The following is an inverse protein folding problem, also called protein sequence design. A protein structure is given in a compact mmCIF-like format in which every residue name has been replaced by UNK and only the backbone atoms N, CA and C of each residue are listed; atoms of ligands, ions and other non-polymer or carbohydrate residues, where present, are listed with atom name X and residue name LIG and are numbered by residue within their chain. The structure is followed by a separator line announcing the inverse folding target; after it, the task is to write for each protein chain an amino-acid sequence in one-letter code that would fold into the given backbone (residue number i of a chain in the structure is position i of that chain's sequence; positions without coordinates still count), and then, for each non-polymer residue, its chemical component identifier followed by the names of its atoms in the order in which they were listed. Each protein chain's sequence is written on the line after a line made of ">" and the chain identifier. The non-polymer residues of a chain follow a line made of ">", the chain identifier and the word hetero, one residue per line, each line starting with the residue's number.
data_IF_424799918375
#
_entry.id   IF_424799918375
#
_cell.length_a   1.000
_cell.length_b   1.000
_cell.length_c   1.000
_cell.angle_alpha   90.00
_cell.angle_beta   90.00
_cell.angle_gamma   90.00
#
_symmetry.space_group_name_H-M   'P 1'
#
loop_
_entity.id
_entity.type
_entity.pdbx_description
1 polymer ?
#
# COMPACT_ATOMS: atom_id res chain seq x y z
N UNK A 1 -36.14 58.83 -0.55
CA UNK A 1 -34.88 57.97 -1.20
C UNK A 1 -34.66 56.85 -0.84
N UNK A 2 -34.45 56.99 0.59
CA UNK A 2 -34.21 55.54 1.48
C UNK A 2 -34.58 54.43 1.05
N UNK A 3 -35.96 54.64 1.63
CA UNK A 3 -36.80 53.61 1.07
C UNK A 3 -36.86 52.72 -0.16
N UNK A 4 -36.50 53.03 -0.90
CA UNK A 4 -35.98 52.63 -2.52
C UNK A 4 -34.72 51.80 -2.79
N UNK A 5 -33.79 52.16 -1.87
CA UNK A 5 -32.26 51.44 -1.56
C UNK A 5 -32.49 50.23 -0.80
N UNK A 6 -33.44 50.19 0.49
CA UNK A 6 -33.84 49.48 1.09
C UNK A 6 -34.14 47.86 0.25
N UNK A 7 -35.35 48.42 -0.65
CA UNK A 7 -36.12 47.48 -1.18
C UNK A 7 -35.31 46.84 -2.37
N UNK A 8 -34.41 47.46 -3.15
CA UNK A 8 -33.33 47.08 -4.18
C UNK A 8 -32.36 46.00 -3.65
N UNK A 9 -32.03 46.45 -1.89
CA UNK A 9 -30.83 45.45 -1.68
C UNK A 9 -31.65 44.29 -1.21
N UNK A 10 -33.12 44.22 -0.77
CA UNK A 10 -33.52 43.30 -0.21
C UNK A 10 -33.77 42.32 -1.59
N UNK A 11 -34.45 42.49 -2.81
CA UNK A 11 -34.77 41.61 -3.94
C UNK A 11 -33.21 41.36 -4.28
N UNK A 12 -32.03 42.11 -4.20
CA UNK A 12 -30.94 41.40 -5.03
C UNK A 12 -30.38 40.41 -3.82
N UNK A 13 -30.53 40.24 -2.25
CA UNK A 13 -29.97 39.51 -1.77
C UNK A 13 -30.92 38.04 -2.14
N UNK A 14 -32.41 38.98 -2.58
CA UNK A 14 -33.12 37.06 -2.31
C UNK A 14 -32.60 36.28 -3.44
N UNK A 15 -32.21 37.20 -4.64
CA UNK A 15 -32.12 36.74 -6.13
C UNK A 15 -30.70 36.00 -5.74
N UNK A 16 -29.62 36.51 -4.98
CA UNK A 16 -28.38 35.05 -4.70
C UNK A 16 -28.93 34.58 -4.28
N UNK A 17 -29.75 34.07 -2.86
CA UNK A 17 -30.41 32.45 -2.07
C UNK A 17 -30.91 31.81 -3.63
N UNK A 18 -31.51 32.78 -4.08
CA UNK A 18 -32.44 32.09 -5.11
C UNK A 18 -31.60 31.01 -6.06
N UNK A 19 -30.43 31.75 -6.36
CA UNK A 19 -29.45 31.25 -7.12
C UNK A 19 -28.63 29.68 -6.57
N UNK A 20 -28.43 29.54 -5.52
CA UNK A 20 -28.00 28.51 -4.66
C UNK A 20 -28.40 27.58 -4.76
N UNK A 21 -29.87 27.31 -4.82
CA UNK A 21 -30.60 26.32 -4.41
C UNK A 21 -30.84 25.42 -6.07
N UNK A 22 -29.87 25.76 -6.92
CA UNK A 22 -30.39 25.03 -8.41
C UNK A 22 -28.93 24.84 -9.04
N UNK A 23 -27.70 23.92 -7.59
CA UNK A 23 -26.73 23.22 -8.12
C UNK A 23 -27.16 22.43 -7.72
N UNK A 24 -28.10 21.74 -7.88
CA UNK A 24 -28.44 20.12 -7.75
C UNK A 24 -27.42 19.80 -9.09
N UNK A 25 -26.76 19.54 -9.31
CA UNK A 25 -25.97 18.88 -10.73
C UNK A 25 -26.63 17.43 -10.69
N UNK A 26 -27.25 18.06 -12.59
CA UNK A 26 -27.32 17.29 -13.45
C UNK A 26 -26.04 16.47 -13.64
N UNK A 27 -25.51 15.65 -12.67
CA UNK A 27 -25.12 14.37 -13.01
C UNK A 27 -25.92 13.93 -14.01
N UNK A 28 -25.60 13.92 -15.53
CA UNK A 28 -26.26 13.14 -16.20
C UNK A 28 -25.50 11.55 -16.18
N UNK A 29 -26.35 11.14 -15.20
CA UNK A 29 -25.95 9.66 -15.32
C UNK A 29 -26.04 8.89 -16.51
N UNK A 30 -25.71 8.59 -17.26
CA UNK A 30 -25.65 7.90 -17.64
C UNK A 30 -25.48 6.47 -17.35
N UNK A 31 -27.01 6.39 -17.54
CA UNK A 31 -27.61 4.75 -17.02
C UNK A 31 -26.96 3.77 -17.68
N UNK A 32 -25.84 3.16 -16.68
CA UNK A 32 -24.94 2.14 -17.41
C UNK A 32 -26.14 1.14 -16.91
N UNK A 33 -27.21 0.48 -17.22
CA UNK A 33 -27.90 -0.75 -17.98
C UNK A 33 -27.43 -1.80 -18.37
N UNK A 34 -26.41 -2.64 -17.31
CA UNK A 34 -25.78 -3.49 -18.08
C UNK A 34 -27.45 -4.54 -18.10
N UNK A 35 -27.76 -4.66 -19.60
CA UNK A 35 -28.61 -5.46 -19.72
C UNK A 35 -28.07 -7.15 -20.42
N UNK A 36 -28.28 -7.87 -19.45
CA UNK A 36 -28.16 -8.98 -20.03
C UNK A 36 -28.46 -9.67 -21.31
N UNK A 37 -27.70 -9.27 -22.50
CA UNK A 37 -28.61 -9.55 -23.84
C UNK A 37 -29.18 -10.61 -24.46
N UNK A 38 -29.93 -11.45 -23.89
CA UNK A 38 -30.70 -12.40 -25.25
C UNK A 38 -30.43 -12.52 -26.68
N UNK A 39 -30.30 -13.22 -27.42
CA UNK A 39 -29.67 -12.98 -29.06
C UNK A 39 -30.98 -13.14 -30.21
N UNK A 40 -31.13 -12.00 -30.60
CA UNK A 40 -31.72 -12.18 -31.55
C UNK A 40 -30.97 -11.33 -33.04
N UNK A 41 -30.59 -11.96 -33.46
CA UNK A 41 -30.32 -11.61 -34.89
C UNK A 41 -29.50 -10.25 -35.15
N UNK A 42 -28.10 -10.60 -35.06
CA UNK A 42 -26.99 -9.40 -35.72
C UNK A 42 -25.75 -9.64 -35.53
N UNK A 43 -25.24 -9.34 -36.30
CA UNK A 43 -23.54 -10.12 -36.58
C UNK A 43 -22.77 -9.74 -35.57
N UNK A 44 -23.10 -8.61 -34.71
CA UNK A 44 -22.06 -7.88 -33.64
C UNK A 44 -22.46 -8.90 -32.25
N UNK A 45 -21.25 -9.65 -31.78
CA UNK A 45 -21.48 -10.30 -31.19
C UNK A 45 -19.88 -10.01 -29.76
N UNK A 46 -19.65 -9.73 -28.59
CA UNK A 46 -18.69 -10.13 -28.07
C UNK A 46 -17.96 -11.13 -28.12
N UNK A 47 -16.46 -11.69 -27.73
CA UNK A 47 -16.53 -13.22 -27.05
C UNK A 47 -16.60 -12.74 -25.83
N UNK A 48 -16.81 -14.40 -25.25
CA UNK A 48 -16.90 -14.54 -23.78
C UNK A 48 -16.16 -14.23 -23.28
N UNK A 49 -16.30 -13.31 -21.96
CA UNK A 49 -15.31 -12.58 -21.25
C UNK A 49 -14.82 -11.11 -21.70
N UNK A 50 -15.31 -10.48 -22.84
CA UNK A 50 -15.71 -9.13 -23.04
C UNK A 50 -16.86 -8.42 -22.36
N UNK A 51 -16.11 -7.05 -22.05
CA UNK A 51 -17.28 -6.27 -21.68
C UNK A 51 -17.72 -5.63 -23.02
N UNK A 52 -19.26 -5.53 -22.88
CA UNK A 52 -20.02 -4.74 -23.89
C UNK A 52 -20.60 -3.86 -23.65
N UNK A 53 -20.29 -2.65 -23.76
CA UNK A 53 -21.08 -1.27 -23.61
C UNK A 53 -21.73 -0.57 -25.38
N UNK A 54 -23.11 0.11 -25.00
CA UNK A 54 -23.31 0.87 -26.34
C UNK A 54 -24.09 2.04 -25.47
N UNK A 55 -24.14 3.00 -26.84
CA UNK A 55 -24.67 4.67 -26.61
C UNK A 55 -25.29 5.01 -27.88
N UNK A 56 -26.09 6.26 -27.56
CA UNK A 56 -26.57 6.71 -29.01
C UNK A 56 -26.01 8.43 -29.10
N UNK A 57 -25.61 8.40 -30.15
CA UNK A 57 -25.06 10.24 -30.55
C UNK A 57 -25.91 10.59 -31.04
N UNK A 58 -26.44 11.72 -30.90
CA UNK A 58 -27.32 12.73 -31.93
C UNK A 58 -26.06 13.39 -33.30
N UNK A 59 -25.93 12.38 -34.03
CA UNK A 59 -24.65 12.45 -34.95
C UNK A 59 -24.81 11.79 -36.25
N UNK A 60 -24.28 11.90 -37.47
CA UNK A 60 -24.16 10.95 -38.56
C UNK A 60 -22.90 10.16 -38.72
N UNK A 61 -21.60 11.28 -37.68
CA UNK A 61 -20.30 10.22 -37.99
C UNK A 61 -20.14 9.13 -36.99
N UNK A 62 -20.02 8.40 -37.95
CA UNK A 62 -19.48 7.06 -37.07
C UNK A 62 -17.60 7.08 -36.33
N UNK A 63 -17.47 8.24 -36.86
CA UNK A 63 -15.88 8.03 -36.49
C UNK A 63 -15.68 8.62 -34.52
N UNK A 64 -17.35 8.82 -34.01
CA UNK A 64 -17.50 9.62 -32.32
C UNK A 64 -17.51 7.94 -31.93
N UNK A 65 -18.05 6.79 -32.62
CA UNK A 65 -17.92 5.56 -32.05
C UNK A 65 -16.78 5.05 -32.18
N UNK A 66 -15.98 5.63 -32.95
CA UNK A 66 -14.55 4.65 -32.90
C UNK A 66 -13.41 5.78 -31.38
N UNK A 67 -13.58 6.78 -31.28
CA UNK A 67 -13.41 7.45 -30.33
C UNK A 67 -13.60 7.06 -28.68
N UNK A 68 -15.17 6.96 -28.36
CA UNK A 68 -16.12 6.72 -27.70
C UNK A 68 -15.47 5.69 -27.07
N UNK A 69 -15.14 4.37 -27.97
CA UNK A 69 -14.86 2.67 -27.86
C UNK A 69 -13.69 2.81 -27.09
N UNK A 70 -12.81 3.33 -27.77
CA UNK A 70 -11.19 3.70 -27.13
C UNK A 70 -11.21 4.37 -25.69
N UNK A 71 -11.98 5.27 -25.58
CA UNK A 71 -12.09 5.87 -24.07
C UNK A 71 -12.71 4.82 -23.05
N UNK A 72 -13.57 4.67 -23.45
CA UNK A 72 -14.48 3.51 -22.37
C UNK A 72 -13.82 2.59 -22.22
N UNK A 73 -13.07 1.67 -23.13
CA UNK A 73 -12.50 0.46 -23.28
C UNK A 73 -11.00 0.95 -22.22
N UNK A 74 -10.59 2.11 -22.01
CA UNK A 74 -9.27 2.61 -21.44
C UNK A 74 -9.88 2.56 -20.38
N UNK A 75 -11.12 3.36 -19.92
CA UNK A 75 -11.40 3.05 -18.19
C UNK A 75 -11.51 1.93 -17.53
N UNK A 76 -11.88 0.71 -18.47
CA UNK A 76 -12.46 -0.49 -18.18
C UNK A 76 -10.31 -1.03 -18.03
N UNK A 77 -9.60 -0.34 -18.56
CA UNK A 77 -7.91 -1.18 -18.62
C UNK A 77 -7.76 -1.87 -19.49
N UNK A 78 -9.00 -2.31 -20.77
CA UNK A 78 -8.93 -3.20 -21.99
C UNK A 78 -8.61 -2.21 -23.03
N UNK A 79 -8.87 -3.08 -24.13
CA UNK A 79 -8.39 -2.79 -25.17
C UNK A 79 -9.64 -3.21 -26.25
N UNK A 80 -9.70 -2.07 -27.48
CA UNK A 80 -10.52 -2.44 -28.25
C UNK A 80 -10.75 -3.61 -29.21
N UNK A 81 -11.96 -4.33 -28.57
CA UNK A 81 -11.58 -5.88 -29.65
C UNK A 81 -12.39 -5.53 -30.65
N UNK A 82 -14.08 -5.00 -30.85
CA UNK A 82 -14.49 -4.90 -31.58
C UNK A 82 -15.59 -3.29 -31.91
N UNK A 83 -15.79 -2.75 -32.70
CA UNK A 83 -16.65 -2.22 -32.30
C UNK A 83 -17.57 -1.75 -33.80
N UNK A 84 -19.07 -1.26 -33.47
CA UNK A 84 -20.14 -1.57 -34.29
C UNK A 84 -20.78 -0.25 -34.63
N UNK A 85 -20.75 0.80 -35.29
CA UNK A 85 -21.15 1.48 -35.73
C UNK A 85 -22.60 1.74 -36.76
N UNK A 86 -23.97 1.93 -36.31
CA UNK A 86 -24.99 1.46 -36.89
C UNK A 86 -25.32 2.91 -36.58
N UNK A 87 -26.20 3.92 -38.27
CA UNK A 87 -27.44 4.65 -37.93
C UNK A 87 -28.62 3.87 -38.01
N UNK A 88 -29.35 4.47 -36.77
CA UNK A 88 -30.60 4.49 -36.34
C UNK A 88 -31.78 5.32 -37.20
N UNK A 89 -31.09 6.60 -37.27
CA UNK A 89 -31.93 7.49 -38.32
C UNK A 89 -31.08 8.15 -38.68
N UNK A 90 -31.38 9.16 -39.39
CA UNK A 90 -30.52 10.40 -40.54
C UNK A 90 -29.86 11.34 -39.60
N UNK A 91 -29.89 11.28 -38.06
CA UNK A 91 -28.63 11.93 -37.35
C UNK A 91 -28.50 11.31 -36.04
N UNK A 92 -28.97 10.23 -35.90
CA UNK A 92 -28.48 9.15 -34.82
C UNK A 92 -27.96 8.34 -35.03
N UNK A 93 -26.71 7.87 -34.50
CA UNK A 93 -25.79 6.48 -34.53
C UNK A 93 -26.22 5.98 -33.07
N UNK A 94 -25.55 4.58 -33.59
CA UNK A 94 -25.96 3.47 -32.20
C UNK A 94 -24.51 3.09 -32.15
N UNK A 95 -23.55 3.43 -31.24
CA UNK A 95 -22.35 2.63 -31.33
C UNK A 95 -22.36 1.09 -30.29
N UNK A 96 -21.79 0.37 -30.46
CA UNK A 96 -21.76 -0.65 -29.63
C UNK A 96 -20.29 -0.90 -29.80
N UNK A 97 -19.93 -1.51 -28.37
CA UNK A 97 -18.28 -1.77 -28.20
C UNK A 97 -18.10 -3.13 -27.46
N UNK A 98 -16.71 -3.74 -27.83
CA UNK A 98 -16.31 -4.69 -27.05
C UNK A 98 -15.26 -4.87 -26.76
N UNK A 99 -15.11 -4.64 -25.31
CA UNK A 99 -13.80 -4.05 -24.42
C UNK A 99 -13.27 -5.18 -24.01
N UNK A 100 -11.71 -5.53 -24.05
CA UNK A 100 -11.53 -6.90 -23.36
C UNK A 100 -10.66 -6.76 -21.93
N UNK A 101 -11.46 -7.19 -21.04
CA UNK A 101 -11.20 -7.39 -19.73
C UNK A 101 -10.50 -8.43 -19.36
N UNK A 102 -9.11 -7.75 -18.83
CA UNK A 102 -8.02 -8.33 -18.38
C UNK A 102 -8.43 -9.79 -17.21
N UNK A 103 -8.53 -10.94 -17.32
CA UNK A 103 -8.99 -11.44 -15.94
C UNK A 103 -8.30 -10.94 -14.71
N UNK A 104 -9.19 -10.91 -13.86
CA UNK A 104 -8.68 -9.82 -12.66
C UNK A 104 -7.57 -10.58 -11.83
N UNK A 105 -6.42 -10.21 -11.19
CA UNK A 105 -5.05 -10.18 -10.47
C UNK A 105 -5.45 -11.43 -10.03
N UNK A 106 -4.77 -12.64 -9.84
CA UNK A 106 -4.27 -13.41 -8.78
C UNK A 106 -4.83 -13.16 -7.57
N UNK A 107 -5.33 -13.65 -6.60
CA UNK A 107 -5.34 -13.53 -5.08
C UNK A 107 -4.34 -13.19 -4.60
N UNK A 108 -3.67 -11.93 -3.74
CA UNK A 108 -2.50 -11.73 -3.09
C UNK A 108 -2.56 -13.19 -2.25
N UNK A 109 -0.95 -14.18 -2.29
CA UNK A 109 -0.54 -14.73 -1.29
C UNK A 109 -1.32 -15.16 -0.28
N UNK A 110 -1.90 -15.64 0.54
CA UNK A 110 -2.14 -15.89 2.23
C UNK A 110 -0.85 -15.33 3.34
N UNK A 111 -1.19 -14.24 3.86
CA UNK A 111 0.15 -13.94 4.50
C UNK A 111 0.56 -14.60 5.62
N UNK A 112 2.17 -14.64 5.34
CA UNK A 112 2.56 -16.38 6.25
C UNK A 112 2.33 -16.10 7.70
N UNK A 113 2.33 -17.60 8.54
CA UNK A 113 1.56 -17.31 9.55
C UNK A 113 2.05 -16.63 10.78
N UNK A 114 1.85 -15.97 11.83
CA UNK A 114 2.41 -15.32 12.26
C UNK A 114 3.52 -16.55 13.54
N UNK A 115 4.80 -15.68 13.65
CA UNK A 115 5.98 -16.85 13.94
C UNK A 115 5.64 -16.88 15.41
N UNK A 116 5.79 -17.82 15.83
CA UNK A 116 4.87 -18.41 17.45
C UNK A 116 6.30 -17.10 18.34
N UNK A 117 6.06 -16.61 19.14
CA UNK A 117 6.60 -15.76 19.94
C UNK A 117 7.63 -17.06 20.80
N UNK A 118 8.53 -17.07 21.21
CA UNK A 118 9.09 -17.97 22.17
C UNK A 118 9.91 -18.86 21.61
N UNK A 119 11.04 -17.84 20.48
CA UNK A 119 12.07 -18.32 19.96
C UNK A 119 13.29 -18.08 20.99
N UNK A 120 14.39 -18.35 20.86
CA UNK A 120 15.42 -18.45 21.71
C UNK A 120 16.18 -17.00 21.32
N UNK A 121 16.29 -15.85 21.99
CA UNK A 121 16.53 -14.10 21.50
C UNK A 121 15.20 -13.80 21.40
N UNK A 122 13.66 -14.10 21.54
CA UNK A 122 12.55 -13.28 21.60
C UNK A 122 12.54 -12.66 23.18
N UNK A 123 12.03 -11.66 23.05
CA UNK A 123 11.67 -10.77 24.71
C UNK A 123 10.42 -10.09 24.65
N UNK A 124 9.66 -10.75 25.36
CA UNK A 124 7.91 -10.08 25.37
C UNK A 124 8.00 -8.38 25.86
N UNK A 125 7.25 -7.78 25.99
CA UNK A 125 7.24 -7.03 26.64
C UNK A 125 5.49 -6.21 26.79
N UNK A 126 4.83 -5.79 28.11
CA UNK A 126 4.23 -5.54 27.94
C UNK A 126 3.36 -3.72 28.75
N UNK A 127 2.22 -3.52 28.19
CA UNK A 127 1.63 -2.31 28.79
C UNK A 127 0.30 -2.03 28.85
N UNK A 128 -0.45 -1.12 29.02
CA UNK A 128 -1.67 -0.87 28.91
C UNK A 128 -1.63 0.34 28.64
N UNK A 129 -2.57 0.85 27.70
CA UNK A 129 -2.36 2.47 27.05
C UNK A 129 -4.13 2.51 26.98
N UNK A 130 -4.15 3.53 27.76
CA UNK A 130 -5.28 4.46 27.86
C UNK A 130 -5.65 5.21 26.40
N UNK A 131 -6.08 4.12 25.62
CA UNK A 131 -6.57 4.38 23.96
C UNK A 131 -7.62 3.50 23.52
N UNK A 132 -8.56 3.58 22.64
CA UNK A 132 -9.47 2.76 22.41
C UNK A 132 -8.75 1.89 20.92
N UNK A 133 -7.68 2.22 19.95
CA UNK A 133 -7.21 2.40 18.96
C UNK A 133 -5.94 0.75 19.33
N UNK A 134 -5.97 0.14 18.07
CA UNK A 134 -4.81 -1.12 18.10
C UNK A 134 -3.50 -0.73 17.82
N UNK A 135 -3.68 0.63 17.03
CA UNK A 135 -2.56 1.09 16.29
C UNK A 135 -1.81 1.45 17.16
N UNK A 136 -1.81 2.31 18.17
CA UNK A 136 -1.40 2.58 19.15
C UNK A 136 -0.50 1.72 19.79
N UNK A 137 -1.13 0.24 20.49
CA UNK A 137 -0.24 -0.84 20.70
C UNK A 137 0.96 -1.24 19.31
N UNK A 138 0.50 -1.25 18.12
CA UNK A 138 1.49 -1.73 16.99
C UNK A 138 2.50 -0.36 16.76
N UNK A 139 2.48 0.66 16.97
CA UNK A 139 3.20 1.99 17.01
C UNK A 139 3.93 1.46 18.51
N UNK A 140 3.93 1.56 19.68
CA UNK A 140 4.19 1.13 20.85
C UNK A 140 5.32 -0.22 20.70
N UNK A 141 4.82 -1.28 20.05
CA UNK A 141 5.56 -2.67 19.91
C UNK A 141 6.78 -1.95 18.86
N UNK A 142 6.57 -1.24 18.23
CA UNK A 142 7.88 -0.93 16.94
C UNK A 142 9.18 -0.10 17.64
N UNK A 143 8.51 1.50 18.82
CA UNK A 143 9.34 1.78 19.47
C UNK A 143 10.42 0.94 20.52
N UNK A 144 9.39 -0.24 21.61
CA UNK A 144 10.24 -0.55 22.46
C UNK A 144 10.98 -1.83 21.55
N UNK A 145 10.02 -2.32 20.28
CA UNK A 145 11.15 -3.51 19.58
C UNK A 145 12.79 -2.76 19.09
N UNK A 146 12.54 -1.46 18.60
CA UNK A 146 13.45 -0.82 18.05
C UNK A 146 15.00 -0.36 19.21
N UNK A 147 14.42 -0.13 20.56
CA UNK A 147 15.12 -0.01 21.48
C UNK A 147 15.82 -0.83 21.85
N UNK A 148 15.67 -1.96 21.88
CA UNK A 148 16.50 -3.41 21.79
C UNK A 148 17.51 -3.82 20.61
N UNK A 149 17.30 -2.49 19.75
CA UNK A 149 17.73 -3.16 18.31
C UNK A 149 17.47 -4.38 17.66
N UNK A 150 16.27 -4.60 17.88
CA UNK A 150 15.16 -5.65 17.27
C UNK A 150 14.19 -5.44 16.51
N UNK A 151 13.03 -6.21 16.10
CA UNK A 151 11.86 -6.34 15.35
C UNK A 151 10.84 -6.55 15.67
N UNK A 152 9.54 -6.14 15.64
CA UNK A 152 8.16 -6.86 15.90
C UNK A 152 7.95 -8.28 15.50
N UNK A 153 7.69 -9.27 15.88
CA UNK A 153 7.54 -10.51 15.54
C UNK A 153 6.01 -10.64 15.75
N UNK A 154 5.75 -10.15 16.63
CA UNK A 154 3.96 -10.16 16.67
C UNK A 154 4.12 -9.06 17.76
N UNK A 155 2.47 -8.32 17.58
CA UNK A 155 1.84 -7.26 18.43
C UNK A 155 0.79 -7.67 18.94
N UNK A 156 0.18 -8.07 19.81
CA UNK A 156 -1.22 -8.36 20.07
C UNK A 156 -1.98 -7.27 20.71
N UNK A 157 -3.11 -6.98 20.82
CA UNK A 157 -3.54 -5.97 21.52
C UNK A 157 -5.17 -6.67 21.73
N UNK A 158 -5.65 -6.40 23.09
CA UNK A 158 -6.90 -6.34 23.67
C UNK A 158 -7.41 -5.63 24.40
N UNK A 159 -8.95 -5.84 24.77
CA UNK A 159 -9.61 -5.06 25.28
C UNK A 159 -8.94 -4.77 26.85
N UNK A 160 -7.95 -3.69 27.53
CA UNK A 160 -7.97 -3.75 29.11
C UNK A 160 -9.05 -3.80 30.08
N UNK A 161 -8.79 -3.30 31.14
CA UNK A 161 -9.78 -3.50 32.70
C UNK A 161 -10.76 -2.27 31.78
N UNK A 162 -10.86 -1.50 30.97
CA UNK A 162 -11.61 -0.04 30.56
C UNK A 162 -11.82 -0.66 28.93
N UNK A 163 -13.19 -0.16 28.23
CA UNK A 163 -12.93 -0.15 27.01
C UNK A 163 -13.03 0.81 26.15
N UNK A 164 -11.98 2.09 27.21
CA UNK A 164 -10.60 3.34 26.65
C UNK A 164 -9.34 2.61 26.88
N UNK A 165 -8.97 1.15 27.16
CA UNK A 165 -7.84 0.60 27.49
C UNK A 165 -7.68 -0.08 26.97
N UNK A 166 -6.70 -0.41 25.91
CA UNK A 166 -6.04 -1.85 25.41
C UNK A 166 -4.73 -2.05 26.12
N UNK A 167 -4.42 -3.85 26.24
CA UNK A 167 -3.80 -4.16 26.74
C UNK A 167 -2.62 -4.85 25.68
N UNK A 168 -1.63 -4.16 25.53
CA UNK A 168 -0.79 -4.47 24.35
C UNK A 168 0.42 -5.90 24.83
N UNK A 169 0.60 -6.61 24.17
CA UNK A 169 1.55 -7.12 24.12
C UNK A 169 2.40 -7.41 22.81
N UNK A 170 3.79 -7.10 22.98
CA UNK A 170 4.68 -6.89 22.31
C UNK A 170 5.73 -8.29 22.17
N UNK A 171 5.98 -8.77 20.94
CA UNK A 171 7.40 -9.76 21.30
C UNK A 171 8.53 -9.28 20.47
N UNK A 172 9.54 -9.33 20.81
CA UNK A 172 10.73 -8.37 20.24
C UNK A 172 11.79 -9.48 20.01
N UNK A 173 12.47 -9.72 18.51
CA UNK A 173 13.41 -10.55 18.40
C UNK A 173 14.85 -9.40 17.85
N UNK A 174 15.62 -9.74 18.93
CA UNK A 174 16.67 -9.17 18.17
C UNK A 174 17.62 -9.23 16.93
N UNK A 175 17.71 -7.90 16.03
CA UNK A 175 18.68 -8.27 14.89
C UNK A 175 20.10 -9.16 15.10
N UNK A 176 20.09 -10.50 14.62
CA UNK A 176 21.52 -11.41 14.66
C UNK A 176 22.43 -10.40 14.47
N UNK A 177 22.75 -10.36 15.20
CA UNK A 177 24.52 -9.72 15.69
C UNK A 177 25.24 -9.84 14.68
N UNK A 178 25.46 -8.70 13.67
CA UNK A 178 26.76 -9.23 12.64
C UNK A 178 27.73 -9.71 12.95
N UNK A 179 27.74 -11.84 12.26
CA UNK A 179 28.35 -12.26 13.35
C UNK A 179 29.90 -11.42 12.82
N UNK A 180 31.15 -10.95 14.06
CA UNK A 180 32.29 -10.35 13.53
C UNK A 180 33.02 -11.39 12.34
N UNK A 181 33.24 -10.61 11.44
CA UNK A 181 34.30 -11.63 10.49
C UNK A 181 35.39 -12.30 11.15
N UNK A 182 35.48 -13.53 10.73
CA UNK A 182 36.29 -14.77 11.39
C UNK A 182 37.73 -14.28 11.37
N UNK A 183 38.50 -14.16 13.01
CA UNK A 183 39.68 -13.99 12.69
C UNK A 183 40.66 -14.32 11.60
N UNK A 184 41.58 -13.20 11.03
CA UNK A 184 42.07 -14.01 10.02
C UNK A 184 43.09 -14.90 10.17
N UNK A 185 42.86 -15.86 9.89
CA UNK A 185 43.48 -17.56 10.05
C UNK A 185 44.93 -17.26 10.10
N UNK A 186 45.37 -17.45 11.57
CA UNK A 186 46.79 -17.46 11.79
C UNK A 186 47.45 -17.93 11.45
N UNK A 187 48.50 -17.47 9.85
CA UNK A 187 49.47 -18.31 9.63
C UNK A 187 50.38 -19.24 10.85
N UNK A 188 50.35 -20.32 10.43
CA UNK A 188 50.59 -21.67 11.48
C UNK A 188 51.86 -21.51 11.62
N UNK A 189 52.89 -20.83 11.58
CA UNK A 189 54.30 -20.92 11.86
C UNK A 189 55.50 -19.54 12.27
N UNK A 190 54.53 -18.79 12.50
CA UNK A 190 55.55 -17.74 13.25
C UNK A 190 54.89 -16.52 13.77
N UNK A 191 54.61 -16.95 15.09
CA UNK A 191 54.12 -15.85 16.09
C UNK A 191 55.12 -15.16 16.39
N UNK A 192 55.01 -13.53 15.46
CA UNK A 192 56.22 -12.80 16.46
C UNK A 192 56.31 -12.78 17.89
N UNK A 193 57.77 -12.84 17.97
CA UNK A 193 57.93 -12.63 19.93
C UNK A 193 57.93 -11.69 20.71
N UNK A 194 57.36 -10.22 19.40
CA UNK A 194 57.24 -8.79 19.74
C UNK A 194 55.91 -8.31 18.82
N UNK A 195 55.03 -7.73 19.84
CA UNK A 195 54.18 -6.82 18.97
C UNK A 195 53.86 -5.69 19.06
N UNK A 196 53.52 -4.55 18.68
CA UNK A 196 53.25 -3.21 18.21
C UNK A 196 51.96 -3.00 17.74
N UNK A 197 51.01 -2.71 18.87
CA UNK A 197 49.74 -2.57 18.90
C UNK A 197 49.31 -0.70 18.86
N UNK A 198 49.00 -0.03 17.96
CA UNK A 198 48.52 1.24 17.78
C UNK A 198 46.98 1.26 18.16
N UNK A 199 46.45 1.75 19.26
CA UNK A 199 45.16 1.57 19.36
C UNK A 199 44.12 2.54 18.53
N UNK A 200 45.09 4.35 18.70
CA UNK A 200 44.64 5.16 17.95
C UNK A 200 45.54 5.88 16.76
N UNK A 201 45.21 6.53 15.93
CA UNK A 201 45.92 7.66 14.94
C UNK A 201 46.72 8.70 15.82
N UNK A 202 47.60 9.41 15.81
CA UNK A 202 48.79 9.96 16.59
C UNK A 202 49.00 9.78 18.30
N UNK A 203 48.85 8.39 18.69
CA UNK A 203 49.35 7.57 19.77
C UNK A 203 50.65 6.95 19.12
N UNK A 204 51.22 6.84 20.39
CA UNK A 204 52.57 6.22 20.40
C UNK A 204 52.63 4.27 20.66
N UNK A 205 53.01 3.24 19.59
CA UNK A 205 52.73 2.21 19.69
C UNK A 205 52.67 1.77 20.60
N UNK A 206 52.23 0.64 21.50
CA UNK A 206 52.23 -0.39 22.57
C UNK A 206 53.54 -1.59 22.42
N UNK A 207 54.04 -1.72 23.12
CA UNK A 207 55.15 -2.62 22.72
C UNK A 207 54.63 -3.60 23.86
N UNK A 208 54.31 -4.76 23.01
CA UNK A 208 54.11 -6.77 23.76
C UNK A 208 55.34 -7.25 23.37
N UNK A 209 55.68 -7.81 24.46
CA UNK A 209 57.00 -9.01 24.53
C UNK A 209 55.95 -9.89 25.40
N UNK A 210 55.72 -11.10 24.64
CA UNK A 210 55.28 -12.43 25.08
C UNK A 210 56.40 -13.09 25.57
N UNK A 211 56.05 -13.08 27.15
CA UNK A 211 57.20 -13.87 28.14
C UNK A 211 56.81 -15.54 27.83
N UNK A 212 57.28 -15.78 27.38
CA UNK A 212 57.58 -17.63 27.22
C UNK A 212 57.56 -18.06 28.47
N UNK A 213 56.90 -18.03 29.41
CA UNK A 213 56.85 -18.89 30.35
C UNK A 213 56.15 -19.82 31.48
N UNK A 214 55.57 -20.81 30.10
CA UNK A 214 55.26 -21.88 30.81
C UNK A 214 56.10 -22.96 30.54
N UNK A 215 57.19 -23.41 31.42
CA UNK A 215 57.62 -24.56 32.07
C UNK A 215 56.75 -25.61 32.48
N UNK A 216 56.15 -26.28 31.83
CA UNK A 216 54.94 -27.56 32.01
C UNK A 216 56.64 -28.51 32.87
N UNK A 217 55.97 -27.89 34.54
CA UNK A 217 56.49 -29.24 35.14
C UNK A 217 55.66 -29.99 35.34
N UNK A 218 55.03 -31.13 34.40
CA UNK A 218 54.85 -32.85 34.75
C UNK A 218 55.43 -33.12 35.73
N UNK A 219 54.79 -33.05 37.15
CA UNK A 219 55.34 -33.98 38.05
C UNK A 219 55.29 -35.03 38.24
N UNK A 220 55.55 -36.43 38.69
CA UNK A 220 55.62 -37.78 37.46
C UNK A 220 54.45 -38.96 38.12
#
# INVERSE_FOLDING_TARGET
>A
MANLFSLILGLLLLLIVAVSASTDQENVGVSTFSVSASSTTSDFSCVDGDAYSEVLYPTSDCSVCKTWCKDECSELGGDVVNSKCSLQTKFVVRCQCCCYEPPPPPPPPPPPPPTPCGQPGDTSSETTIITSDCNDCTNWCKEECADVGGYVVDDKCSIGESKFARRCQCCCRENPVPTPPPPPSCPAKTCPKEMSVVLKPGHKPCKYVLSSSLSSSAAK
#
